data_IF_776991911470
#
_entry.id   IF_776991911470
#
_cell.length_a   1.000
_cell.length_b   1.000
_cell.length_c   1.000
_cell.angle_alpha   90.00
_cell.angle_beta   90.00
_cell.angle_gamma   90.00
#
_symmetry.space_group_name_H-M   'P 1'
#
loop_
_entity.id
_entity.type
_entity.pdbx_description
1 polymer ?
#
# COMPACT_ATOMS: atom_id res chain seq x y z
N UNK A 1 -13.14 0.11 -21.88
CA UNK A 1 -12.89 0.23 -20.82
C UNK A 1 -13.90 0.63 -19.88
N UNK A 2 -13.23 0.13 -18.63
CA UNK A 2 -13.99 0.15 -17.42
C UNK A 2 -13.40 0.66 -16.29
N UNK A 3 -13.89 2.18 -16.29
CA UNK A 3 -13.02 2.91 -15.29
C UNK A 3 -14.04 2.95 -13.75
N UNK A 4 -15.20 2.24 -13.69
CA UNK A 4 -16.06 2.69 -12.80
C UNK A 4 -15.40 1.80 -11.86
N UNK A 5 -14.30 0.70 -12.06
CA UNK A 5 -13.22 0.26 -10.79
C UNK A 5 -12.43 1.07 -10.49
N UNK A 6 -12.09 2.33 -11.06
CA UNK A 6 -11.25 3.15 -10.35
C UNK A 6 -11.78 3.51 -8.55
N UNK A 7 -10.31 3.38 -7.86
CA UNK A 7 -10.76 4.06 -6.62
C UNK A 7 -9.47 4.16 -6.04
N UNK A 8 -9.98 5.29 -5.08
CA UNK A 8 -8.72 6.27 -4.91
C UNK A 8 -8.80 5.83 -2.89
N UNK A 9 -7.97 5.11 -1.99
CA UNK A 9 -8.34 5.06 -1.05
C UNK A 9 -7.38 6.55 -0.50
N UNK A 10 -7.70 6.74 0.85
CA UNK A 10 -7.34 7.98 1.76
C UNK A 10 -7.07 6.72 3.09
N UNK A 11 -5.55 7.54 3.71
CA UNK A 11 -5.30 6.94 4.53
C UNK A 11 -5.50 5.73 5.57
N UNK A 12 -6.62 6.28 6.23
CA UNK A 12 -7.35 5.35 7.02
C UNK A 12 -7.83 4.28 6.37
N UNK A 13 -8.45 4.15 5.37
CA UNK A 13 -8.86 3.27 4.32
C UNK A 13 -7.85 2.08 3.78
N UNK A 14 -6.53 2.96 3.57
CA UNK A 14 -5.33 2.45 3.47
C UNK A 14 -5.27 1.17 4.99
N UNK A 15 -4.92 2.01 5.54
CA UNK A 15 -5.08 1.18 7.27
C UNK A 15 -5.69 -0.18 7.48
N UNK A 16 -7.29 -0.11 6.91
CA UNK A 16 -8.09 -0.37 7.23
C UNK A 16 -7.83 -1.62 6.35
N UNK A 17 -7.75 -1.05 5.08
CA UNK A 17 -7.27 -2.60 4.28
C UNK A 17 -5.94 -3.43 4.05
N UNK A 18 -4.69 -2.94 4.49
CA UNK A 18 -3.88 -3.73 4.89
C UNK A 18 -3.78 -4.25 5.98
N UNK A 19 -4.02 -3.43 6.69
CA UNK A 19 -3.96 -4.35 8.61
C UNK A 19 -3.16 -3.43 9.25
N UNK A 20 -2.50 -2.82 8.79
CA UNK A 20 -1.01 -1.89 9.08
C UNK A 20 -1.08 -0.77 10.40
N UNK A 21 -0.42 -0.50 11.23
CA UNK A 21 -0.46 0.99 11.52
C UNK A 21 -0.14 2.30 10.41
N UNK A 22 -0.93 3.01 10.91
CA UNK A 22 -0.84 4.04 10.48
C UNK A 22 0.64 5.10 10.04
N UNK A 23 1.07 4.78 10.94
CA UNK A 23 3.26 5.08 11.36
C UNK A 23 4.08 4.22 10.37
N UNK A 24 3.30 2.95 10.03
CA UNK A 24 3.74 1.85 9.63
C UNK A 24 4.17 2.34 7.58
N UNK A 25 2.77 2.93 7.46
CA UNK A 25 2.62 3.23 6.27
C UNK A 25 3.29 4.28 5.71
N UNK A 26 3.45 5.40 7.05
CA UNK A 26 4.48 7.02 6.47
C UNK A 26 5.61 6.16 6.68
N UNK A 27 6.44 5.23 7.36
CA UNK A 27 7.87 4.35 6.84
C UNK A 27 7.82 4.20 5.32
N UNK A 28 6.93 3.34 5.10
CA UNK A 28 6.83 2.85 4.20
C UNK A 28 7.05 3.81 2.84
N UNK A 29 6.75 4.97 2.51
CA UNK A 29 6.77 5.99 2.05
C UNK A 29 7.61 6.97 1.72
N UNK A 30 8.71 7.22 3.40
CA UNK A 30 9.49 8.25 3.51
C UNK A 30 10.78 7.60 2.79
N UNK A 31 11.65 7.85 1.95
CA UNK A 31 12.89 7.49 1.82
C UNK A 31 13.95 7.74 2.62
N UNK A 32 13.58 8.67 3.47
CA UNK A 32 14.64 8.65 4.75
C UNK A 32 14.36 7.75 5.89
N UNK A 33 13.39 6.86 5.99
CA UNK A 33 13.19 5.80 6.67
C UNK A 33 13.84 4.51 6.28
N UNK A 34 14.48 4.22 7.42
CA UNK A 34 14.75 2.53 7.22
C UNK A 34 14.35 1.66 6.96
N UNK A 35 12.78 1.96 6.75
CA UNK A 35 11.34 0.82 6.91
C UNK A 35 11.13 1.13 5.38
N UNK A 36 12.13 2.30 4.32
CA UNK A 36 11.25 2.14 3.56
C UNK A 36 11.40 1.43 2.25
N UNK A 37 10.19 1.12 1.46
CA UNK A 37 9.40 0.27 0.72
C UNK A 37 9.48 0.93 -0.63
N UNK A 38 10.45 0.65 -1.30
CA UNK A 38 9.81 1.59 -2.73
C UNK A 38 9.43 0.75 -3.61
N UNK A 39 8.73 -0.31 -3.10
CA UNK A 39 7.83 -1.01 -4.17
C UNK A 39 5.84 -1.11 -3.38
N UNK A 40 6.11 0.39 -2.12
CA UNK A 40 4.88 0.47 -1.89
C UNK A 40 4.13 1.28 -3.28
N UNK A 41 2.90 1.11 -3.36
CA UNK A 41 2.40 2.76 -4.02
C UNK A 41 2.45 3.72 -3.80
N UNK A 42 3.13 4.60 -5.08
CA UNK A 42 2.97 5.90 -4.62
C UNK A 42 1.60 6.32 -4.65
N UNK A 43 1.83 8.07 -3.61
CA UNK A 43 0.17 8.56 -3.09
C UNK A 43 0.00 9.51 -4.69
N UNK A 44 -0.90 9.64 -4.57
CA UNK A 44 -1.30 10.34 -5.77
C UNK A 44 -2.35 11.64 -5.62
N UNK A 45 -1.74 12.98 -6.08
CA UNK A 45 -2.25 14.02 -5.52
C UNK A 45 -3.66 14.18 -6.25
N UNK A 46 -4.56 14.68 -5.35
CA UNK A 46 -6.25 14.46 -5.89
C UNK A 46 -6.49 16.51 -5.28
N UNK A 47 -5.72 17.22 -4.71
CA UNK A 47 -5.87 18.10 -4.50
C UNK A 47 -4.33 18.98 -3.81
N UNK A 48 -5.07 20.32 -3.58
CA UNK A 48 -3.82 20.66 -2.89
C UNK A 48 -2.81 20.72 -2.14
N UNK A 49 -3.92 19.54 -1.18
CA UNK A 49 -3.14 19.29 0.00
C UNK A 49 -3.97 17.82 0.52
N UNK A 50 -4.61 16.85 -0.61
CA UNK A 50 -5.27 15.84 -0.50
C UNK A 50 -4.75 14.63 -1.08
N UNK A 51 -4.19 13.63 -0.75
CA UNK A 51 -3.66 12.58 -1.51
C UNK A 51 -4.15 11.47 -0.99
N UNK A 52 -3.85 10.13 -1.88
CA UNK A 52 -4.57 8.98 -1.99
C UNK A 52 -4.04 8.01 -2.42
N UNK A 53 -4.35 6.66 -2.36
CA UNK A 53 -3.51 5.65 -3.56
C UNK A 53 -4.69 5.03 -4.00
N UNK A 54 -4.59 4.38 -5.52
CA UNK A 54 -4.88 3.47 -6.17
C UNK A 54 -5.35 2.25 -5.57
N UNK A 55 -6.37 1.98 -5.59
CA UNK A 55 -6.98 0.54 -5.02
C UNK A 55 -5.84 -0.50 -5.53
N UNK A 56 -6.39 -0.57 -6.84
CA UNK A 56 -5.75 -1.58 -7.71
C UNK A 56 -4.33 -1.75 -7.88
N UNK A 57 -3.61 -0.55 -7.44
CA UNK A 57 -2.32 -0.38 -7.10
C UNK A 57 -1.67 -1.61 -6.00
N UNK A 58 -2.93 -0.78 -5.05
CA UNK A 58 -2.83 -1.45 -3.35
C UNK A 58 -2.92 -3.05 -3.92
N UNK A 59 -3.93 -3.58 -4.67
CA UNK A 59 -3.92 -4.85 -4.51
C UNK A 59 -3.06 -5.58 -5.36
N UNK A 60 -2.46 -4.73 -5.87
CA UNK A 60 -0.98 -5.71 -6.91
C UNK A 60 -0.23 -6.07 -5.70
N UNK A 61 0.06 -5.05 -5.18
CA UNK A 61 1.43 -4.90 -4.33
C UNK A 61 0.79 -5.90 -2.90
N UNK A 62 -0.09 -6.10 -2.56
CA UNK A 62 -0.80 -7.01 -1.66
C UNK A 62 -0.39 -8.50 -2.13
N UNK A 63 -0.80 -8.68 -3.18
CA UNK A 63 -0.95 -9.94 -4.19
C UNK A 63 0.45 -10.41 -4.25
N UNK A 64 1.13 -9.48 -4.59
CA UNK A 64 2.89 -9.73 -4.34
C UNK A 64 3.36 -10.36 -2.99
N UNK A 65 2.91 -9.43 -2.28
CA UNK A 65 3.64 -9.42 -0.97
C UNK A 65 3.02 -10.99 -0.13
N UNK A 66 1.53 -10.94 -0.32
CA UNK A 66 1.23 -12.19 0.20
C UNK A 66 1.40 -13.37 -0.88
N UNK A 67 2.30 -13.92 -1.44
CA UNK A 67 3.16 -14.98 -2.29
C UNK A 67 4.40 -15.18 -1.39
N UNK A 68 5.10 -13.78 -1.29
CA UNK A 68 6.31 -14.36 -1.10
C UNK A 68 6.07 -14.15 0.67
N UNK A 69 4.98 -13.95 1.37
CA UNK A 69 4.74 -13.96 2.99
C UNK A 69 4.37 -15.55 2.73
N UNK A 70 4.01 -16.28 1.83
CA UNK A 70 3.29 -17.94 1.55
C UNK A 70 4.80 -18.52 1.56
N UNK A 71 5.64 -18.52 0.83
CA UNK A 71 6.59 -19.05 0.54
C UNK A 71 7.83 -18.79 2.05
N UNK A 72 7.71 -17.30 2.67
CA UNK A 72 8.59 -17.28 4.10
C UNK A 72 7.80 -18.42 4.72
N UNK A 73 6.39 -18.22 5.18
CA UNK A 73 5.69 -18.94 5.73
C UNK A 73 5.89 -20.52 6.00
N UNK A 74 6.13 -20.84 4.73
CA UNK A 74 6.08 -22.40 4.72
C UNK A 74 7.40 -22.71 4.74
N UNK A 75 8.53 -21.66 5.43
CA UNK A 75 9.86 -22.01 5.44
C UNK A 75 9.85 -22.08 6.77
N UNK A 76 8.98 -21.28 7.60
CA UNK A 76 8.80 -21.34 9.36
C UNK A 76 7.94 -22.08 9.42
N UNK A 77 8.84 -22.76 10.90
CA UNK A 77 8.06 -23.85 11.78
C UNK A 77 6.92 -23.13 12.48
#
# INVERSE_FOLDING_TARGET
>A
MNTQHIKILRMSSVVNKIGVARSTIYDWINPKSPRYDATFPKQRRLGMQSVGWLESELDEWLLKRHLASSTAIAERP
#
